data_IF_998224815938
#
_entry.id   IF_998224815938
#
_cell.length_a   1.000
_cell.length_b   1.000
_cell.length_c   1.000
_cell.angle_alpha   90.00
_cell.angle_beta   90.00
_cell.angle_gamma   90.00
#
_symmetry.space_group_name_H-M   'P 1'
#
loop_
_entity.id
_entity.type
_entity.pdbx_description
1 polymer ?
#
# COMPACT_ATOMS: atom_id res chain seq x y z
N UNK A 1 24.72 15.66 -6.45
CA UNK A 1 25.82 14.21 -6.55
C UNK A 1 27.25 14.36 -6.98
N UNK A 2 27.64 15.23 -8.47
CA UNK A 2 28.56 14.89 -8.92
C UNK A 2 29.67 15.89 -8.05
N UNK A 3 29.11 16.75 -7.51
CA UNK A 3 30.48 17.31 -6.67
C UNK A 3 30.96 16.70 -4.95
N UNK A 4 29.80 15.75 -4.90
CA UNK A 4 30.51 14.93 -4.13
C UNK A 4 29.69 13.40 -4.21
N UNK A 5 31.20 12.35 -5.11
CA UNK A 5 30.74 11.14 -5.89
C UNK A 5 31.10 10.15 -4.51
N UNK A 6 31.14 10.11 -3.47
CA UNK A 6 30.94 9.06 -2.50
C UNK A 6 29.44 9.26 -2.27
N UNK A 7 29.20 7.79 -1.36
CA UNK A 7 28.01 7.10 -1.10
C UNK A 7 26.96 8.21 -0.68
N UNK A 8 25.83 7.76 -1.37
CA UNK A 8 24.34 8.54 -0.99
C UNK A 8 23.31 8.04 -1.21
N UNK A 9 22.03 9.05 -0.16
CA UNK A 9 21.07 7.82 0.06
C UNK A 9 20.49 9.19 -0.59
N UNK A 10 19.43 8.68 -1.75
CA UNK A 10 17.95 9.25 -2.01
C UNK A 10 16.63 8.56 -1.53
N UNK A 11 15.56 9.56 -0.50
CA UNK A 11 14.51 9.31 0.17
C UNK A 11 13.83 9.61 -0.68
N UNK A 12 12.31 8.64 -0.81
CA UNK A 12 11.55 8.80 -1.75
C UNK A 12 9.96 8.20 -0.97
N UNK A 13 9.01 8.47 -1.33
CA UNK A 13 7.82 8.20 -0.87
C UNK A 13 7.29 7.04 -1.60
N UNK A 14 7.17 6.22 -2.20
CA UNK A 14 6.96 5.17 -2.95
C UNK A 14 7.16 4.53 -3.25
N UNK A 15 7.09 3.32 -4.15
CA UNK A 15 7.79 1.86 -4.76
C UNK A 15 7.66 2.80 -5.97
N UNK A 16 6.84 2.88 -6.47
CA UNK A 16 7.03 3.64 -8.42
C UNK A 16 8.20 4.79 -8.49
N UNK A 17 8.39 5.84 -7.26
CA UNK A 17 9.23 6.83 -7.60
C UNK A 17 10.67 6.34 -7.32
N UNK A 18 10.61 5.12 -5.98
CA UNK A 18 11.78 4.76 -6.18
C UNK A 18 12.54 3.88 -7.52
N UNK A 19 11.80 3.32 -8.03
CA UNK A 19 12.41 2.37 -9.42
C UNK A 19 12.34 3.73 -10.34
N UNK A 20 11.29 4.80 -10.65
CA UNK A 20 11.74 5.96 -11.35
C UNK A 20 13.05 6.63 -11.41
N UNK A 21 12.85 7.14 -9.82
CA UNK A 21 14.57 7.91 -9.92
C UNK A 21 15.61 6.86 -10.20
N UNK A 22 15.40 5.96 -9.73
CA UNK A 22 17.03 5.03 -9.54
C UNK A 22 17.31 4.76 -11.30
N UNK A 23 16.01 4.60 -11.77
CA UNK A 23 16.56 4.65 -13.84
C UNK A 23 16.77 6.08 -13.92
N UNK A 24 16.50 7.25 -13.33
CA UNK A 24 16.80 7.88 -14.35
C UNK A 24 18.46 8.50 -13.89
N UNK A 25 18.89 8.50 -12.31
CA UNK A 25 20.22 8.55 -12.35
C UNK A 25 20.93 7.69 -13.18
N UNK A 26 20.63 6.48 -13.66
CA UNK A 26 21.46 5.32 -14.18
C UNK A 26 21.82 6.10 -15.59
N UNK A 27 20.86 6.33 -16.25
CA UNK A 27 20.29 7.37 -17.69
C UNK A 27 21.47 8.78 -17.57
N UNK A 28 21.75 9.12 -16.70
CA UNK A 28 22.36 10.30 -16.31
C UNK A 28 23.83 9.90 -15.56
N UNK A 29 24.10 8.60 -15.65
CA UNK A 29 25.95 8.53 -15.63
C UNK A 29 25.71 7.63 -14.35
N UNK A 30 25.09 8.27 -13.34
CA UNK A 30 25.36 8.13 -11.39
C UNK A 30 25.14 5.96 -11.90
N UNK A 31 25.87 5.54 -10.86
CA UNK A 31 25.72 4.18 -10.54
C UNK A 31 24.73 3.76 -9.74
N UNK A 32 23.44 3.71 -9.89
CA UNK A 32 22.37 3.79 -8.55
C UNK A 32 21.53 2.32 -8.63
N UNK A 33 21.03 2.19 -7.43
CA UNK A 33 20.37 0.63 -7.16
C UNK A 33 19.16 1.59 -6.21
N UNK A 34 18.44 0.32 -6.45
CA UNK A 34 16.51 1.22 -5.44
C UNK A 34 16.39 0.01 -3.90
N UNK A 35 15.46 0.73 -2.79
CA UNK A 35 15.13 -0.64 -2.13
C UNK A 35 13.95 0.01 -1.59
N UNK A 36 13.17 -0.90 -1.32
CA UNK A 36 12.18 -0.90 -1.28
C UNK A 36 11.07 -2.09 -0.45
N UNK A 37 10.42 -1.51 0.42
CA UNK A 37 9.44 -3.08 1.39
C UNK A 37 9.03 -4.04 0.87
N UNK A 38 8.59 -3.71 -0.62
CA UNK A 38 7.97 -4.56 -1.71
C UNK A 38 8.68 -5.44 -2.26
N UNK A 39 10.50 -4.84 -1.87
CA UNK A 39 10.97 -6.45 -3.00
C UNK A 39 11.08 -7.84 -2.21
N UNK A 40 11.67 -8.88 -3.04
CA UNK A 40 12.13 -10.02 -2.52
C UNK A 40 13.24 -9.87 -1.37
N UNK A 41 13.20 -10.67 -0.46
CA UNK A 41 14.34 -10.55 -0.14
C UNK A 41 16.17 -10.88 -0.37
N UNK A 42 15.67 -11.72 -1.51
CA UNK A 42 17.53 -11.92 -2.19
C UNK A 42 17.63 -10.53 -3.07
N UNK A 43 16.22 -9.93 -3.54
CA UNK A 43 16.94 -8.62 -4.32
C UNK A 43 17.26 -7.50 -3.13
N UNK A 44 16.65 -7.21 -2.18
CA UNK A 44 17.00 -6.38 -0.56
C UNK A 44 18.54 -6.35 -0.38
N UNK A 45 18.85 -7.73 -0.27
CA UNK A 45 20.56 -7.89 -0.17
C UNK A 45 21.03 -7.71 -0.75
N UNK A 46 20.96 -8.07 -2.26
CA UNK A 46 21.55 -7.69 -3.26
C UNK A 46 21.79 -6.19 -3.80
N UNK A 47 21.08 -5.66 -3.86
CA UNK A 47 20.81 -3.95 -4.29
C UNK A 47 21.62 -3.50 -2.55
N UNK A 48 21.69 -3.55 -1.45
CA UNK A 48 22.22 -3.34 -0.49
C UNK A 48 23.39 -3.27 -0.21
N UNK A 49 23.93 -4.81 -0.55
CA UNK A 49 25.31 -5.30 -0.58
C UNK A 49 26.05 -3.94 -1.86
N UNK A 50 25.71 -3.86 -2.75
CA UNK A 50 25.88 -3.57 -4.24
C UNK A 50 26.18 -1.96 -3.59
N UNK A 51 25.79 -1.09 -2.80
CA UNK A 51 25.69 0.31 -1.87
C UNK A 51 26.55 0.24 -1.06
N UNK A 52 26.59 -1.18 -0.61
CA UNK A 52 27.53 -0.93 0.77
C UNK A 52 29.25 -1.18 0.20
N UNK A 53 29.22 -1.90 -0.72
CA UNK A 53 30.45 -2.57 -1.21
C UNK A 53 30.89 -1.16 -1.99
N UNK A 54 30.19 -0.44 -2.33
CA UNK A 54 30.41 1.27 -3.34
C UNK A 54 30.27 0.73 -4.67
N UNK A 55 29.80 -0.27 -5.01
CA UNK A 55 29.14 -0.68 -6.64
C UNK A 55 28.32 0.43 -7.02
N UNK A 56 27.39 0.60 -6.59
CA UNK A 56 26.53 1.93 -6.69
C UNK A 56 26.78 3.12 -5.25
N UNK A 57 26.57 4.20 -6.56
CA UNK A 57 27.23 5.52 -5.85
C UNK A 57 25.87 5.77 -5.03
N UNK A 58 24.61 5.53 -5.43
CA UNK A 58 23.55 6.01 -4.48
C UNK A 58 22.52 4.47 -4.62
N UNK A 59 21.87 5.18 -3.68
CA UNK A 59 20.55 4.25 -3.23
C UNK A 59 19.42 4.76 -3.11
N UNK A 60 18.54 4.98 -4.07
CA UNK A 60 16.78 5.30 -4.10
C UNK A 60 16.16 4.47 -2.99
N UNK A 61 15.91 4.90 -2.01
CA UNK A 61 15.38 4.43 -1.11
C UNK A 61 13.74 4.90 -0.78
N UNK A 62 12.77 3.77 -0.31
CA UNK A 62 11.64 4.63 0.73
C UNK A 62 12.07 4.17 2.31
N UNK A 63 11.09 4.63 2.83
CA UNK A 63 11.31 4.98 4.48
C UNK A 63 11.72 3.22 5.12
N UNK A 64 11.67 2.41 4.26
CA UNK A 64 11.91 0.73 5.01
C UNK A 64 13.61 0.61 4.67
N UNK A 65 14.28 1.62 4.23
CA UNK A 65 15.49 1.54 4.05
C UNK A 65 15.73 2.35 5.28
N UNK A 66 16.14 1.34 6.20
CA UNK A 66 16.92 2.04 7.59
C UNK A 66 17.19 1.84 8.80
N UNK A 67 16.09 0.72 9.63
CA UNK A 67 17.05 -0.27 10.55
C UNK A 67 18.06 -1.04 10.29
N UNK A 68 19.02 -1.04 11.14
CA UNK A 68 20.35 -1.68 11.14
C UNK A 68 21.20 -1.03 9.78
N UNK A 69 21.62 -0.27 8.77
CA UNK A 69 22.20 -0.22 8.55
C UNK A 69 23.13 1.14 9.08
N UNK A 70 24.14 0.73 8.77
CA UNK A 70 25.79 1.41 9.13
C UNK A 70 26.63 1.34 8.24
N UNK A 71 26.96 2.65 7.74
CA UNK A 71 27.49 2.87 6.55
C UNK A 71 28.19 3.99 6.86
N UNK A 72 29.26 4.48 7.42
CA UNK A 72 30.14 5.68 7.73
C UNK A 72 30.27 6.49 6.81
N UNK A 73 30.77 6.27 5.05
CA UNK A 73 31.11 7.36 4.42
C UNK A 73 30.08 7.66 3.54
N UNK A 74 28.70 7.61 4.17
CA UNK A 74 27.63 8.16 3.19
C UNK A 74 27.41 9.54 3.61
N UNK A 75 27.72 10.27 2.38
CA UNK A 75 28.33 11.81 2.01
C UNK A 75 27.04 12.59 1.94
N UNK A 76 25.86 12.25 1.43
CA UNK A 76 24.71 13.23 1.28
C UNK A 76 23.63 12.06 1.30
N UNK A 77 22.57 12.80 2.32
CA UNK A 77 21.17 12.10 1.83
C UNK A 77 20.09 13.35 1.40
N UNK A 78 19.81 12.73 0.45
CA UNK A 78 18.43 13.90 0.02
C UNK A 78 17.19 13.45 -0.07
N UNK A 79 16.11 14.43 0.13
CA UNK A 79 14.87 13.85 0.22
C UNK A 79 14.08 14.50 -0.89
N UNK A 80 13.77 14.10 -1.79
CA UNK A 80 13.42 14.54 -3.00
C UNK A 80 11.39 14.81 -3.22
N UNK A 81 10.89 14.24 -2.04
CA UNK A 81 10.19 15.05 -1.46
C UNK A 81 9.89 15.46 0.54
N UNK A 82 9.25 16.59 0.82
CA UNK A 82 8.80 16.35 2.05
C UNK A 82 8.72 15.50 2.50
N UNK A 83 9.40 15.00 3.91
CA UNK A 83 9.75 14.15 4.73
C UNK A 83 7.78 14.06 5.92
N UNK A 84 7.15 13.08 6.08
CA UNK A 84 5.95 13.36 6.72
C UNK A 84 6.45 13.92 8.37
N UNK A 85 7.52 13.81 8.77
CA UNK A 85 7.59 14.70 10.41
C UNK A 85 9.08 14.76 10.42
N UNK A 86 9.25 15.62 11.14
CA UNK A 86 11.24 16.29 11.67
C UNK A 86 11.88 14.68 12.18
N UNK A 87 10.78 13.77 12.83
CA UNK A 87 11.53 12.77 13.47
C UNK A 87 12.36 11.86 12.22
N UNK A 88 11.37 11.21 11.29
CA UNK A 88 11.91 10.52 10.38
C UNK A 88 12.79 11.22 9.59
N UNK A 89 12.86 12.81 9.46
CA UNK A 89 13.86 13.46 8.85
C UNK A 89 15.41 13.35 9.41
N UNK A 90 15.04 13.68 10.31
CA UNK A 90 16.43 13.20 11.14
C UNK A 90 17.29 11.93 11.53
N UNK A 91 16.20 10.91 11.38
CA UNK A 91 16.87 9.99 11.55
C UNK A 91 17.09 8.77 10.36
N UNK A 92 16.39 9.62 9.03
CA UNK A 92 16.81 9.45 7.92
C UNK A 92 18.13 10.44 7.44
N UNK A 93 18.48 11.69 7.43
CA UNK A 93 18.95 12.49 7.56
C UNK A 93 20.62 12.24 8.38
N UNK A 94 20.20 11.71 9.69
CA UNK A 94 21.37 11.58 10.37
C UNK A 94 21.96 10.47 10.12
N UNK A 95 22.35 9.88 8.63
CA UNK A 95 22.70 8.56 8.43
C UNK A 95 23.95 9.05 7.47
N UNK A 96 23.95 9.99 7.48
CA UNK A 96 25.27 11.23 6.68
C UNK A 96 26.58 11.76 7.71
N UNK A 97 27.64 10.78 7.48
CA UNK A 97 28.41 12.01 8.31
C UNK A 97 28.75 11.04 9.45
N UNK A 98 28.64 9.99 9.46
CA UNK A 98 29.01 8.64 10.73
C UNK A 98 30.32 9.08 10.64
N UNK A 99 30.89 9.18 10.04
CA UNK A 99 32.68 8.88 10.16
C UNK A 99 33.22 10.15 10.83
N UNK A 100 32.22 11.32 11.30
CA UNK A 100 32.74 12.38 11.32
C UNK A 100 33.37 13.42 10.65
N UNK A 101 33.30 13.21 8.92
CA UNK A 101 33.54 14.47 8.16
C UNK A 101 32.10 15.31 8.01
N UNK A 102 32.58 16.12 7.36
CA UNK A 102 31.74 17.05 6.60
C UNK A 102 30.58 16.32 5.39
N UNK A 103 28.91 16.40 6.10
CA UNK A 103 28.11 15.64 5.43
C UNK A 103 27.19 16.73 4.94
N UNK A 104 26.11 16.39 3.93
CA UNK A 104 24.71 17.43 3.63
C UNK A 104 23.39 16.77 3.98
N UNK A 105 22.39 16.88 4.32
CA UNK A 105 21.37 16.34 4.80
C UNK A 105 20.35 16.97 3.52
N UNK A 106 19.89 17.21 2.89
CA UNK A 106 19.22 18.19 1.85
C UNK A 106 17.47 17.80 1.34
N UNK A 107 16.95 18.94 1.42
CA UNK A 107 15.35 18.48 0.93
C UNK A 107 15.36 19.76 -0.24
N UNK A 108 14.84 18.62 -1.36
CA UNK A 108 14.55 19.36 -2.36
C UNK A 108 12.87 19.22 -2.61
N UNK A 109 12.84 20.70 -2.37
CA UNK A 109 10.88 21.34 -2.43
C UNK A 109 10.92 22.43 -3.29
N UNK A 110 9.30 22.25 -3.77
CA UNK A 110 9.08 23.75 -3.90
C UNK A 110 7.90 24.03 -3.04
N UNK A 111 6.72 25.38 -3.32
CA UNK A 111 6.07 25.32 -2.88
C UNK A 111 4.69 24.89 -2.86
N UNK A 112 4.73 23.72 -4.04
CA UNK A 112 3.53 23.21 -4.47
C UNK A 112 3.65 21.54 -3.68
N UNK A 113 5.06 21.29 -3.19
CA UNK A 113 5.11 20.52 -2.70
C UNK A 113 4.59 20.39 -1.09
N UNK A 114 4.29 21.08 -0.54
CA UNK A 114 3.68 21.79 1.04
C UNK A 114 2.17 21.50 0.86
N UNK A 115 1.43 21.91 -0.54
CA UNK A 115 -0.58 21.54 -0.46
C UNK A 115 -0.15 20.69 -0.98
N UNK A 116 0.54 19.66 -1.25
CA UNK A 116 0.21 18.27 -2.03
C UNK A 116 0.81 17.17 -0.93
N UNK A 117 1.52 17.83 -0.11
CA UNK A 117 1.74 16.70 1.27
C UNK A 117 0.60 16.86 2.35
N UNK A 118 0.13 18.44 2.15
CA UNK A 118 -1.24 18.37 3.25
C UNK A 118 -2.06 17.71 3.29
N UNK A 119 -2.39 17.89 1.61
CA UNK A 119 -3.60 17.42 1.15
C UNK A 119 -3.91 15.56 1.23
N UNK A 120 -2.16 14.84 0.83
CA UNK A 120 -2.15 13.30 1.51
C UNK A 120 -1.88 13.07 2.90
N UNK A 121 -1.78 13.81 3.72
CA UNK A 121 -1.41 13.67 5.22
C UNK A 121 -2.29 14.23 6.24
N UNK A 122 -2.91 15.26 5.59
CA UNK A 122 -3.79 16.05 7.01
C UNK A 122 -5.38 15.78 6.16
N UNK A 123 -5.34 16.51 4.99
CA UNK A 123 -6.86 16.84 4.37
C UNK A 123 -6.98 15.24 4.36
N UNK A 124 -6.44 13.94 4.65
CA UNK A 124 -7.42 12.65 4.73
C UNK A 124 -7.51 12.48 6.24
N UNK A 125 -7.44 13.05 7.32
CA UNK A 125 -7.31 12.66 8.67
C UNK A 125 -9.16 12.98 9.00
N UNK A 126 -10.38 11.88 9.45
CA UNK A 126 -11.17 12.30 10.01
C UNK A 126 -11.32 12.75 10.94
N UNK A 127 -12.34 14.11 10.89
CA UNK A 127 -12.64 14.47 12.42
C UNK A 127 -13.81 13.72 13.11
N UNK A 128 -14.19 13.48 14.13
CA UNK A 128 -15.20 12.68 15.01
C UNK A 128 -16.34 12.96 14.08
N UNK A 129 -17.23 13.99 13.65
CA UNK A 129 -18.53 13.72 12.95
C UNK A 129 -18.27 12.87 11.33
N UNK A 130 -17.16 12.99 10.86
CA UNK A 130 -16.96 11.96 10.33
C UNK A 130 -16.84 10.58 10.30
N UNK A 131 -16.28 9.91 11.75
CA UNK A 131 -16.08 8.96 12.35
C UNK A 131 -17.10 8.26 12.34
N UNK A 132 -18.08 9.57 13.57
CA UNK A 132 -19.17 8.81 13.32
C UNK A 132 -20.32 8.77 12.06
N UNK A 133 -20.37 9.25 11.35
CA UNK A 133 -20.97 9.21 10.16
C UNK A 133 -20.77 7.65 9.49
N UNK A 134 -19.36 7.79 9.51
CA UNK A 134 -18.99 6.23 8.91
C UNK A 134 -19.12 5.42 10.08
N UNK A 135 -19.49 5.30 11.17
CA UNK A 135 -19.57 3.90 11.77
C UNK A 135 -21.13 3.86 12.03
N UNK A 136 -22.25 4.92 11.72
CA UNK A 136 -23.71 4.79 11.92
C UNK A 136 -23.66 3.80 10.39
N UNK A 137 -23.37 4.50 9.52
CA UNK A 137 -23.50 3.89 7.90
C UNK A 137 -22.86 2.75 7.48
N UNK A 138 -22.21 2.03 8.86
CA UNK A 138 -21.46 1.19 8.49
C UNK A 138 -21.97 0.03 9.18
N UNK A 139 -22.68 0.10 10.28
CA UNK A 139 -23.31 -0.34 10.69
C UNK A 139 -24.99 -0.31 10.17
N UNK A 140 -25.79 0.81 9.37
CA UNK A 140 -26.56 0.34 8.56
C UNK A 140 -26.25 -0.21 7.41
N UNK A 141 -25.53 -0.49 6.53
CA UNK A 141 -25.02 -1.21 5.73
C UNK A 141 -25.31 -2.47 5.91
N UNK A 142 -24.87 -3.18 7.53
CA UNK A 142 -24.75 -4.60 7.80
C UNK A 142 -26.44 -4.94 8.31
N UNK A 143 -26.98 -3.44 8.16
CA UNK A 143 -28.49 -3.84 8.40
C UNK A 143 -28.56 -4.44 10.14
N UNK A 144 -27.53 -3.51 11.38
CA UNK A 144 -27.43 -4.33 12.42
C UNK A 144 -28.28 -2.96 13.20
N UNK A 145 -28.95 -3.39 14.38
CA UNK A 145 -29.93 -2.74 15.03
C UNK A 145 -29.04 -1.87 16.23
N UNK A 146 -29.53 -1.17 16.55
CA UNK A 146 -28.94 -0.70 18.27
C UNK A 146 -28.90 -1.16 19.52
N UNK A 147 -27.96 -1.86 20.01
CA UNK A 147 -28.15 -2.25 20.52
C UNK A 147 -27.52 -4.24 20.61
N UNK A 148 -27.04 -4.17 18.95
CA UNK A 148 -27.00 -5.54 18.78
C UNK A 148 -25.58 -5.13 17.97
N UNK A 149 -25.05 -6.42 17.26
CA UNK A 149 -23.75 -6.80 16.48
C UNK A 149 -22.45 -7.21 16.71
N UNK A 150 -22.54 -7.54 18.10
CA UNK A 150 -21.58 -8.01 19.23
C UNK A 150 -21.08 -9.16 18.63
N UNK A 151 -19.49 -9.69 18.22
CA UNK A 151 -19.09 -10.58 17.75
C UNK A 151 -19.67 -10.62 16.30
N UNK A 152 -20.60 -10.16 15.38
CA UNK A 152 -20.68 -10.32 13.67
C UNK A 152 -19.52 -9.83 13.31
N UNK A 153 -19.69 -10.93 11.99
CA UNK A 153 -18.41 -10.84 11.19
C UNK A 153 -19.08 -10.65 9.74
N UNK A 154 -18.47 -9.49 8.96
CA UNK A 154 -19.26 -9.25 7.47
C UNK A 154 -18.24 -9.40 6.54
N UNK A 155 -18.05 -9.78 5.52
CA UNK A 155 -17.63 -9.50 4.27
C UNK A 155 -17.43 -7.99 3.63
N UNK A 156 -16.73 -7.40 3.25
CA UNK A 156 -16.33 -6.34 3.26
C UNK A 156 -15.97 -5.46 2.07
N UNK A 157 -16.45 -4.51 1.25
CA UNK A 157 -15.57 -4.06 -0.13
C UNK A 157 -15.91 -2.48 0.54
N UNK A 158 -14.34 -1.65 0.77
CA UNK A 158 -14.45 -0.51 0.92
C UNK A 158 -14.78 0.32 0.04
N UNK A 159 -14.28 -0.31 -1.06
CA UNK A 159 -15.01 0.87 -2.47
C UNK A 159 -16.53 0.98 -2.86
N UNK A 160 -17.29 -0.21 -2.75
CA UNK A 160 -18.65 -0.36 -2.93
C UNK A 160 -19.25 0.46 -1.88
N UNK A 161 -18.81 0.24 -0.67
CA UNK A 161 -18.99 0.94 0.73
C UNK A 161 -19.28 2.68 0.38
N UNK A 162 -17.83 2.88 -0.08
CA UNK A 162 -17.65 4.49 -0.10
C UNK A 162 -18.34 4.97 -0.93
N UNK A 163 -18.58 4.48 -2.29
CA UNK A 163 -19.52 4.82 -3.40
C UNK A 163 -20.87 4.94 -3.07
N UNK A 164 -21.36 4.00 -2.42
CA UNK A 164 -23.03 3.82 -1.83
C UNK A 164 -23.02 4.91 -0.81
N UNK A 165 -22.02 5.36 -0.08
CA UNK A 165 -22.28 6.62 0.72
C UNK A 165 -21.96 7.85 0.60
N UNK A 166 -21.21 8.18 -0.60
CA UNK A 166 -20.53 8.88 -1.20
C UNK A 166 -19.06 9.69 -0.37
N UNK A 167 -18.64 8.55 0.45
CA UNK A 167 -17.60 9.00 1.06
C UNK A 167 -16.32 8.90 0.71
N UNK A 168 -15.25 9.76 0.85
CA UNK A 168 -13.89 10.31 -0.01
C UNK A 168 -12.88 8.99 0.74
N UNK A 169 -12.59 7.53 -0.45
CA UNK A 169 -12.07 6.26 0.54
C UNK A 169 -11.19 6.50 1.45
N UNK A 170 -9.72 7.31 1.09
CA UNK A 170 -8.79 7.15 1.73
C UNK A 170 -9.21 7.74 3.26
N UNK A 171 -9.96 8.83 3.75
CA UNK A 171 -11.01 9.18 4.53
C UNK A 171 -11.45 8.45 5.53
N UNK A 172 -12.65 7.51 4.68
CA UNK A 172 -13.10 6.51 4.94
C UNK A 172 -12.16 5.57 6.02
N UNK A 173 -11.30 4.63 4.98
CA UNK A 173 -10.30 3.75 5.07
C UNK A 173 -9.31 4.50 6.51
N UNK A 174 -8.83 5.39 7.00
CA UNK A 174 -8.35 5.92 8.03
C UNK A 174 -9.03 6.05 9.40
N UNK A 175 -10.70 6.20 9.19
CA UNK A 175 -11.87 6.27 10.12
C UNK A 175 -12.27 4.74 10.39
N UNK A 176 -11.70 3.90 9.57
CA UNK A 176 -11.90 2.48 9.83
C UNK A 176 -11.18 1.73 10.71
N UNK A 177 -9.86 2.36 9.91
CA UNK A 177 -8.40 2.20 10.77
C UNK A 177 -8.25 2.67 11.93
N UNK A 178 -8.80 4.11 12.51
CA UNK A 178 -9.00 4.30 13.81
C UNK A 178 -9.98 3.55 14.78
N UNK A 179 -11.42 3.01 14.40
CA UNK A 179 -12.21 2.17 14.73
C UNK A 179 -11.53 0.86 15.25
N UNK A 180 -10.81 0.22 14.60
CA UNK A 180 -10.09 -0.89 14.16
C UNK A 180 -8.62 -0.90 16.08
N UNK A 181 -7.96 0.05 16.26
CA UNK A 181 -7.02 0.58 16.64
C UNK A 181 -7.81 0.54 18.24
N UNK A 182 -8.61 1.21 17.82
CA UNK A 182 -9.82 1.60 19.27
C UNK A 182 -10.48 0.50 19.78
N UNK A 183 -10.40 -0.98 18.77
CA UNK A 183 -11.06 -1.90 19.51
C UNK A 183 -12.76 -2.05 18.71
N UNK A 184 -12.80 -0.90 18.42
CA UNK A 184 -14.61 -0.94 18.16
C UNK A 184 -14.99 -2.13 17.29
N UNK A 185 -14.07 -2.05 16.08
CA UNK A 185 -14.31 -3.11 14.89
C UNK A 185 -13.31 -4.03 14.76
N UNK A 186 -12.98 -4.87 14.51
CA UNK A 186 -12.00 -5.56 13.59
C UNK A 186 -11.68 -5.50 12.41
N UNK A 187 -10.92 -4.69 11.41
CA UNK A 187 -10.87 -4.25 10.07
C UNK A 187 -9.65 -5.23 9.51
N UNK A 188 -10.00 -6.10 9.03
CA UNK A 188 -9.21 -6.80 7.84
C UNK A 188 -9.40 -6.44 6.81
N UNK A 189 -8.27 -5.86 6.05
CA UNK A 189 -7.84 -5.67 4.83
C UNK A 189 -7.14 -7.39 4.18
N UNK A 190 -7.56 -7.52 3.80
CA UNK A 190 -6.96 -9.04 3.06
C UNK A 190 -6.02 -8.41 1.75
N UNK A 191 -5.09 -8.24 1.33
CA UNK A 191 -4.02 -8.10 0.18
C UNK A 191 -4.31 -8.58 -1.35
N UNK A 192 -5.03 -9.67 -1.14
CA UNK A 192 -5.44 -10.54 -2.25
C UNK A 192 -6.62 -10.76 -2.74
N UNK A 193 -6.93 -10.07 -3.70
CA UNK A 193 -8.70 -10.52 -4.46
C UNK A 193 -8.38 -11.97 -4.60
N UNK A 194 -9.12 -12.28 -3.74
CA UNK A 194 -9.66 -13.86 -4.26
C UNK A 194 -10.70 -14.04 -5.19
N UNK A 195 -10.31 -14.11 -6.20
CA UNK A 195 -11.46 -14.76 -7.59
C UNK A 195 -12.05 -15.93 -7.40
N UNK A 196 -13.22 -16.29 -7.39
CA UNK A 196 -13.96 -17.82 -7.38
C UNK A 196 -14.52 -17.71 -8.95
N UNK A 197 -14.42 -18.46 -9.46
CA UNK A 197 -14.79 -19.67 -10.61
C UNK A 197 -15.11 -20.59 -10.53
N UNK A 198 -16.17 -21.48 -11.62
CA UNK A 198 -16.35 -22.23 -11.86
C UNK A 198 -16.62 -22.66 -12.89
N UNK A 199 -15.85 -23.98 -13.90
CA UNK A 199 -16.10 -24.07 -15.21
C UNK A 199 -17.34 -24.82 -15.49
N UNK A 200 -18.20 -24.52 -16.61
CA UNK A 200 -19.38 -24.79 -16.64
C UNK A 200 -19.52 -25.58 -17.57
N UNK A 201 -18.59 -25.59 -19.00
CA UNK A 201 -18.36 -26.39 -20.09
C UNK A 201 -17.63 -27.53 -19.53
N UNK A 202 -17.97 -28.65 -20.52
CA UNK A 202 -17.06 -29.98 -20.36
C UNK A 202 -15.78 -29.90 -20.57
N UNK A 203 -14.45 -30.58 -19.82
CA UNK A 203 -13.12 -30.73 -20.12
C UNK A 203 -12.38 -30.87 -21.45
N UNK A 204 -13.66 -31.09 -22.19
CA UNK A 204 -13.33 -31.43 -24.02
C UNK A 204 -13.39 -30.24 -24.55
N UNK A 205 -14.13 -29.33 -23.98
CA UNK A 205 -14.65 -28.00 -24.59
C UNK A 205 -13.29 -27.16 -24.12
N UNK A 206 -12.94 -27.27 -22.90
CA UNK A 206 -11.91 -26.47 -22.01
C UNK A 206 -10.73 -26.15 -23.46
N UNK A 207 -10.18 -27.84 -23.79
CA UNK A 207 -9.05 -28.09 -24.45
C UNK A 207 -9.01 -27.73 -25.70
N UNK A 208 -10.87 -27.58 -26.47
CA UNK A 208 -10.84 -27.10 -27.38
C UNK A 208 -10.68 -25.65 -27.68
N UNK A 209 -11.16 -24.88 -26.79
CA UNK A 209 -11.09 -23.53 -26.58
C UNK A 209 -9.47 -23.00 -26.71
N UNK A 210 -8.39 -23.78 -25.78
CA UNK A 210 -7.24 -23.60 -25.53
C UNK A 210 -6.45 -23.60 -26.89
N UNK A 211 -6.84 -24.81 -27.74
CA UNK A 211 -6.60 -24.72 -28.87
C UNK A 211 -6.61 -23.59 -30.17
N UNK A 212 -7.88 -22.67 -29.56
CA UNK A 212 -8.38 -21.87 -30.10
C UNK A 212 -7.53 -20.56 -29.35
N UNK A 213 -7.24 -20.43 -28.87
CA UNK A 213 -6.51 -19.13 -27.57
C UNK A 213 -5.00 -20.07 -27.35
N UNK A 214 -3.80 -19.92 -28.26
CA UNK A 214 -2.75 -20.75 -27.45
C UNK A 214 -1.92 -19.81 -26.77
N UNK A 215 -1.94 -18.61 -26.79
CA UNK A 215 -1.91 -17.38 -25.67
C UNK A 215 -2.29 -17.86 -24.09
N UNK A 216 -3.54 -18.29 -24.12
CA UNK A 216 -4.29 -17.98 -22.40
C UNK A 216 -4.11 -19.86 -21.94
N UNK A 217 -2.95 -20.44 -23.09
CA UNK A 217 -3.58 -22.03 -22.40
C UNK A 217 -2.05 -22.27 -21.02
N UNK A 218 -1.35 -21.53 -20.94
CA UNK A 218 -0.37 -21.35 -19.37
C UNK A 218 -1.12 -20.85 -18.45
N UNK A 219 -2.51 -20.06 -18.61
CA UNK A 219 -2.96 -19.65 -17.53
C UNK A 219 -3.97 -20.67 -16.65
N UNK A 220 -4.75 -21.21 -18.13
CA UNK A 220 -5.73 -22.12 -17.82
C UNK A 220 -5.25 -23.33 -17.66
N UNK A 221 -4.34 -23.68 -17.88
CA UNK A 221 -3.54 -24.87 -17.73
C UNK A 221 -2.98 -24.91 -15.97
N UNK A 222 -2.48 -24.07 -15.58
CA UNK A 222 -2.11 -23.79 -14.11
C UNK A 222 -3.39 -23.74 -13.39
N UNK A 223 -4.53 -22.93 -14.07
CA UNK A 223 -5.88 -23.10 -13.35
C UNK A 223 -6.55 -24.58 -12.88
N UNK A 224 -6.39 -24.99 -13.89
CA UNK A 224 -6.84 -26.74 -13.94
C UNK A 224 -5.86 -27.40 -12.99
N UNK A 225 -4.85 -27.32 -13.22
CA UNK A 225 -3.86 -27.95 -12.49
C UNK A 225 -3.52 -27.68 -10.65
N UNK A 226 -3.78 -26.69 -10.42
CA UNK A 226 -3.56 -26.32 -8.93
C UNK A 226 -4.97 -25.87 -7.95
N UNK A 227 -5.63 -26.19 -8.86
CA UNK A 227 -7.67 -26.24 -8.32
C UNK A 227 -8.06 -27.52 -8.45
N UNK A 228 -8.00 -28.35 -7.88
CA UNK A 228 -8.77 -30.03 -8.35
C UNK A 228 -10.34 -29.59 -8.04
N UNK A 229 -11.52 -29.85 -8.41
CA UNK A 229 -12.88 -30.10 -8.61
C UNK A 229 -13.21 -28.49 -8.85
N UNK A 230 -13.05 -27.57 -9.66
CA UNK A 230 -12.62 -26.09 -10.03
C UNK A 230 -14.43 -26.94 -11.22
N UNK A 231 -14.63 -27.70 -11.72
CA UNK A 231 -15.61 -28.26 -13.04
C UNK A 231 -16.49 -28.53 -12.05
N UNK A 232 -16.36 -28.84 -10.27
CA UNK A 232 -17.82 -29.46 -9.71
C UNK A 232 -18.08 -28.34 -9.07
N UNK A 233 -17.41 -27.87 -8.17
CA UNK A 233 -17.61 -26.41 -7.01
C UNK A 233 -17.07 -25.55 -7.55
N UNK A 234 -17.89 -23.94 -7.26
CA UNK A 234 -17.15 -23.09 -7.07
C UNK A 234 -16.10 -22.76 -6.11
N UNK A 235 -14.67 -22.50 -7.01
CA UNK A 235 -13.35 -22.22 -6.08
C UNK A 235 -12.78 -21.26 -6.27
N UNK A 236 -12.41 -20.71 -4.94
CA UNK A 236 -11.33 -19.34 -4.85
C UNK A 236 -10.46 -19.75 -5.38
N UNK A 237 -9.86 -19.17 -6.25
CA UNK A 237 -8.40 -18.76 -6.75
C UNK A 237 -7.42 -17.49 -6.34
N UNK A 238 -6.38 -18.03 -6.36
CA UNK A 238 -5.16 -16.86 -6.06
C UNK A 238 -4.90 -16.30 -7.43
N UNK A 239 -5.23 -15.07 -8.26
CA UNK A 239 -4.08 -14.84 -9.45
C UNK A 239 -2.74 -14.48 -9.18
N UNK A 240 -2.28 -14.30 -7.86
CA UNK A 240 -1.03 -13.99 -7.68
C UNK A 240 -0.02 -15.17 -8.01
N UNK A 241 -0.72 -16.13 -7.15
CA UNK A 241 -0.05 -17.72 -7.25
C UNK A 241 -0.15 -18.16 -8.94
N UNK A 242 -1.74 -18.09 -9.45
CA UNK A 242 -1.60 -18.84 -11.09
C UNK A 242 -0.65 -17.40 -11.61
N UNK A 243 -0.38 -16.74 -11.84
CA UNK A 243 0.41 -15.67 -12.57
C UNK A 243 1.87 -16.04 -12.79
N UNK A 244 2.29 -16.56 -10.61
CA UNK A 244 4.01 -17.41 -10.96
C UNK A 244 3.71 -18.03 -11.44
N UNK A 245 3.20 -19.27 -11.44
CA UNK A 245 3.19 -20.52 -11.84
C UNK A 245 3.15 -20.62 -13.48
N UNK A 246 2.72 -20.07 -13.89
CA UNK A 246 2.43 -19.61 -15.53
C UNK A 246 3.60 -18.81 -15.98
N UNK A 247 4.65 -18.41 -14.61
CA UNK A 247 5.13 -17.41 -15.71
C UNK A 247 5.13 -15.94 -16.78
N UNK A 248 3.94 -15.68 -16.03
CA UNK A 248 2.77 -14.16 -16.37
C UNK A 248 2.67 -13.24 -15.50
N UNK A 249 2.10 -12.31 -15.97
CA UNK A 249 1.91 -11.29 -14.91
C UNK A 249 0.48 -11.27 -14.35
N UNK A 250 -0.13 -10.64 -13.30
CA UNK A 250 -1.64 -10.99 -12.59
C UNK A 250 -2.50 -10.68 -13.44
N UNK A 251 -1.72 -9.30 -14.05
CA UNK A 251 -3.44 -8.46 -15.56
C UNK A 251 -3.45 -9.49 -16.11
N UNK A 252 -2.95 -10.25 -16.78
CA UNK A 252 -2.66 -11.46 -18.04
C UNK A 252 -3.88 -12.45 -17.44
N UNK A 253 -3.34 -12.68 -16.37
CA UNK A 253 -4.40 -14.11 -15.25
C UNK A 253 -6.22 -13.56 -15.45
N UNK A 254 -5.88 -11.84 -14.97
CA UNK A 254 -7.43 -10.99 -14.63
C UNK A 254 -7.91 -11.02 -16.47
N UNK A 255 -7.07 -11.02 -17.68
CA UNK A 255 -7.10 -10.76 -18.87
C UNK A 255 -7.97 -12.02 -19.48
N UNK A 256 -7.33 -13.29 -19.11
CA UNK A 256 -7.84 -14.54 -19.01
C UNK A 256 -9.17 -14.87 -18.81
N UNK A 257 -9.34 -14.71 -17.61
CA UNK A 257 -10.93 -15.14 -16.91
C UNK A 257 -11.69 -14.31 -17.28
N UNK A 258 -11.48 -12.88 -17.39
CA UNK A 258 -12.48 -12.07 -18.00
C UNK A 258 -13.43 -12.68 -19.39
N UNK A 259 -12.07 -12.76 -20.66
CA UNK A 259 -12.72 -13.81 -21.86
C UNK A 259 -12.90 -14.91 -21.29
N UNK A 260 -12.89 -16.24 -20.56
CA UNK A 260 -13.34 -17.15 -20.10
C UNK A 260 -14.47 -17.17 -19.76
N UNK A 261 -14.83 -16.03 -19.18
CA UNK A 261 -16.19 -15.33 -18.42
C UNK A 261 -17.34 -15.11 -19.32
N UNK A 262 -16.88 -14.31 -20.26
CA UNK A 262 -17.18 -13.65 -21.50
C UNK A 262 -17.90 -14.60 -22.70
N UNK A 263 -16.91 -15.71 -22.74
CA UNK A 263 -16.83 -16.93 -23.58
C UNK A 263 -18.17 -17.63 -22.88
N UNK A 264 -18.58 -17.84 -21.84
CA UNK A 264 -19.56 -18.35 -20.96
C UNK A 264 -19.02 -19.99 -20.54
N UNK A 265 -16.92 -20.03 -20.60
CA UNK A 265 -16.78 -20.86 -20.40
C UNK A 265 -17.11 -21.61 -19.05
N UNK A 266 -17.36 -19.95 -17.82
CA UNK A 266 -16.27 -20.19 -16.65
C UNK A 266 -18.12 -19.37 -16.03
N UNK A 267 -18.45 -19.59 -14.72
CA UNK A 267 -19.08 -18.84 -14.20
C UNK A 267 -18.50 -17.95 -13.10
N UNK A 268 -17.83 -16.90 -13.23
CA UNK A 268 -17.19 -15.58 -12.40
C UNK A 268 -17.80 -14.73 -11.19
N UNK A 269 -17.35 -15.65 -10.21
CA UNK A 269 -17.59 -14.70 -9.29
C UNK A 269 -16.59 -13.70 -8.67
N UNK A 270 -16.80 -12.61 -9.45
CA UNK A 270 -15.45 -11.53 -8.70
C UNK A 270 -16.45 -11.73 -7.04
N UNK A 271 -15.54 -11.82 -5.80
CA UNK A 271 -15.84 -11.73 -4.72
C UNK A 271 -14.61 -10.20 -4.14
N UNK A 272 -15.75 -9.30 -4.80
CA UNK A 272 -15.42 -8.24 -4.58
C UNK A 272 -15.43 -7.54 -3.19
N UNK A 273 -14.86 -8.48 -2.04
CA UNK A 273 -14.84 -8.36 -1.04
C UNK A 273 -13.49 -8.21 -0.69
N UNK A 274 -12.62 -7.28 -0.51
CA UNK A 274 -11.29 -7.13 -0.22
C UNK A 274 -11.01 -7.32 1.32
N UNK A 275 -11.97 -7.63 1.86
CA UNK A 275 -11.85 -7.27 3.62
C UNK A 275 -13.02 -7.81 4.58
N UNK A 276 -12.50 -7.66 4.99
CA UNK A 276 -13.95 -8.22 6.07
C UNK A 276 -13.91 -7.15 7.68
N UNK A 277 -14.56 -7.25 8.50
CA UNK A 277 -15.30 -5.95 9.11
C UNK A 277 -16.23 -7.46 10.48
N UNK A 278 -15.30 -7.50 11.56
CA UNK A 278 -16.05 -7.71 12.70
C UNK A 278 -15.91 -6.91 13.79
N UNK A 279 -18.03 -6.91 14.42
CA UNK A 279 -18.15 -6.02 15.22
C UNK A 279 -17.36 -6.49 16.66
N UNK A 280 -16.88 -5.41 17.78
CA UNK A 280 -16.36 -5.81 18.84
C UNK A 280 -16.67 -5.39 20.13
N UNK A 281 -18.37 -4.99 19.76
CA UNK A 281 -19.14 -4.29 20.11
C UNK A 281 -20.30 -3.86 19.99
N UNK A 282 -21.34 -3.95 20.90
CA UNK A 282 -22.29 -3.72 20.22
C UNK A 282 -23.12 -1.88 20.38
N UNK A 283 -23.73 -2.21 18.72
CA UNK A 283 -23.82 -0.67 18.39
C UNK A 283 -24.57 0.14 19.28
N UNK A 284 -24.00 0.97 19.91
CA UNK A 284 -24.09 2.40 20.73
C UNK A 284 -23.79 3.88 19.82
N UNK A 285 -24.13 3.89 18.50
CA UNK A 285 -23.62 4.90 17.79
C UNK A 285 -22.69 5.92 18.56
N UNK A 286 -23.50 7.55 19.65
CA UNK A 286 -23.20 8.24 19.99
C UNK A 286 -22.43 7.79 21.53
N UNK A 287 -22.65 7.07 21.84
CA UNK A 287 -21.76 6.61 23.14
C UNK A 287 -20.41 5.91 22.66
N UNK A 288 -20.28 5.16 22.11
CA UNK A 288 -19.18 4.18 20.91
C UNK A 288 -18.21 5.72 20.73
N UNK A 289 -18.88 6.35 19.42
CA UNK A 289 -17.65 7.25 19.24
C UNK A 289 -17.80 8.66 20.52
N UNK A 290 -18.26 9.09 21.18
CA UNK A 290 -17.92 9.68 22.34
C UNK A 290 -16.98 9.68 23.19
N UNK A 291 -16.57 8.26 23.82
CA UNK A 291 -15.70 7.13 23.95
C UNK A 291 -14.93 7.92 23.48
N UNK A 292 -14.40 7.98 22.31
CA UNK A 292 -13.04 7.62 21.88
C UNK A 292 -12.41 9.14 21.09
N UNK A 293 -13.77 9.84 20.90
CA UNK A 293 -13.19 11.43 20.12
C UNK A 293 -12.16 12.20 20.51
N UNK A 294 -11.79 12.06 22.01
CA UNK A 294 -10.86 12.92 22.66
C UNK A 294 -9.81 12.60 22.33
N UNK A 295 -9.15 10.91 22.35
CA UNK A 295 -8.45 10.65 21.59
C UNK A 295 -7.43 10.73 19.95
N UNK A 296 -8.95 10.60 18.86
CA UNK A 296 -8.79 11.32 17.85
C UNK A 296 -8.28 12.64 17.49
N UNK A 297 -9.20 13.34 18.30
CA UNK A 297 -8.88 15.06 18.08
C UNK A 297 -7.27 14.70 18.78
N UNK A 298 -6.92 14.33 19.61
CA UNK A 298 -5.46 14.43 20.07
C UNK A 298 -4.73 13.70 18.86
N UNK A 299 -4.03 13.07 18.62
CA UNK A 299 -3.62 12.22 17.29
C UNK A 299 -3.59 13.22 16.44
N UNK A 300 -4.85 13.54 15.75
CA UNK A 300 -4.87 14.31 14.99
C UNK A 300 -4.32 15.64 14.61
N UNK A 301 -4.41 16.44 16.29
CA UNK A 301 -3.66 17.58 16.48
C UNK A 301 -2.01 17.19 16.10
N UNK A 302 -1.74 16.30 17.00
CA UNK A 302 -0.13 16.06 16.78
C UNK A 302 0.01 15.80 15.70
N UNK A 303 -0.62 15.38 14.78
CA UNK A 303 0.02 14.84 13.09
C UNK A 303 0.17 16.32 12.84
N UNK A 304 -0.85 17.57 12.69
CA UNK A 304 -0.92 18.60 12.44
C UNK A 304 0.31 19.42 12.83
N UNK A 305 0.76 19.48 14.21
CA UNK A 305 2.20 20.01 14.87
C UNK A 305 2.84 19.28 14.05
N UNK A 306 3.31 18.06 13.88
CA UNK A 306 4.02 17.63 12.85
C UNK A 306 4.82 18.29 11.77
N UNK A 307 3.67 18.65 10.91
CA UNK A 307 3.23 18.27 9.69
C UNK A 307 3.73 20.27 9.29
N UNK A 308 3.16 20.91 10.36
CA UNK A 308 3.62 22.36 10.54
C UNK A 308 4.96 22.93 10.89
N UNK A 309 5.68 22.03 11.76
CA UNK A 309 7.26 21.80 12.43
C UNK A 309 8.57 21.44 11.11
N UNK A 310 7.61 20.92 10.08
CA UNK A 310 8.33 20.29 8.65
C UNK A 310 8.29 21.78 7.79
N UNK A 311 7.01 22.23 7.40
CA UNK A 311 6.67 23.11 7.19
C UNK A 311 7.45 24.81 7.88
N UNK A 312 7.76 24.86 8.95
CA UNK A 312 8.68 25.91 9.45
C UNK A 312 9.82 25.31 9.37
N UNK A 313 10.02 24.08 9.29
CA UNK A 313 11.86 24.25 9.17
C UNK A 313 12.46 24.22 7.63
N UNK A 314 11.52 24.12 6.44
CA UNK A 314 12.02 24.02 5.58
C UNK A 314 11.46 26.01 4.96
N UNK A 315 10.67 26.64 5.69
CA UNK A 315 10.95 28.08 5.51
C UNK A 315 11.39 28.81 6.16
N UNK A 316 12.07 28.94 6.94
CA UNK A 316 13.04 29.23 7.52
C UNK A 316 14.32 29.60 7.17
N UNK A 317 14.22 30.74 6.96
CA UNK A 317 15.87 30.99 6.18
C UNK A 317 16.85 31.36 7.22
N UNK A 318 16.79 30.89 8.63
CA UNK A 318 17.47 31.40 9.81
C UNK A 318 18.09 29.86 9.86
N UNK A 319 18.48 28.71 9.26
CA UNK A 319 18.67 27.11 9.04
C UNK A 319 20.12 27.27 8.78
#
# INVERSE_FOLDING_TARGET
>A
LTKNPQSSIIYVRNRKSCIETSQQLNQLGFTCTFYHGGLPAKEKEKNMQSWLENKSQVIVATNAFGMGIDKPDVKTVIHIQLPENLENYYQEAGRAGRNGEKAFGIIVTNPSDITYTKAQFIDVLPDKKFVKDVYIKLNNYFQIAYGEGYNESFAFNLNQFCAHYHFPVIKAFNSLQFLDRQGIITFQSESTEKISLQFIIPSKEVIRYISLHPHDEPVITTILRTYSGIFDVETTINPHLVAKKANTSEKHVEEVIDKLAESQCIILHAKNNDSSITFNEAREDDLTINRVAKFLEHQNKLKEEQFQSVVNYITNEDT
#
